data_IF_702704543081
#
_entry.id   IF_702704543081
#
_cell.length_a   1.000
_cell.length_b   1.000
_cell.length_c   1.000
_cell.angle_alpha   90.00
_cell.angle_beta   90.00
_cell.angle_gamma   90.00
#
_symmetry.space_group_name_H-M   'P 1'
#
loop_
_entity.id
_entity.type
_entity.pdbx_description
1 polymer ?
#
# COMPACT_ATOMS: atom_id res chain seq x y z
N UNK A 1 -32.18 -13.83 -13.12
CA UNK A 1 -31.48 -12.75 -12.38
C UNK A 1 -30.24 -13.08 -12.01
N UNK A 2 -29.01 -12.32 -12.26
CA UNK A 2 -27.79 -12.53 -12.26
C UNK A 2 -27.75 -12.71 -10.51
N UNK A 3 -26.94 -13.63 -10.08
CA UNK A 3 -26.60 -13.88 -8.98
C UNK A 3 -25.60 -12.53 -8.63
N UNK A 4 -26.03 -11.28 -7.04
CA UNK A 4 -25.04 -10.09 -7.15
C UNK A 4 -24.01 -10.78 -6.70
N UNK A 5 -22.88 -10.31 -7.31
CA UNK A 5 -21.44 -10.74 -6.45
C UNK A 5 -21.01 -10.26 -5.43
N UNK A 6 -20.42 -10.56 -4.67
CA UNK A 6 -19.92 -9.98 -2.78
C UNK A 6 -18.80 -9.95 -3.35
N UNK A 7 -18.29 -8.65 -2.12
CA UNK A 7 -16.50 -8.57 -1.92
C UNK A 7 -15.61 -9.59 -1.86
N UNK A 8 -16.45 -11.05 -1.28
CA UNK A 8 -15.61 -12.13 -1.26
C UNK A 8 -15.46 -12.84 -2.18
N UNK A 9 -16.25 -12.44 -3.19
CA UNK A 9 -16.27 -13.14 -4.50
C UNK A 9 -14.80 -12.42 -5.23
N UNK A 10 -14.72 -11.19 -5.13
CA UNK A 10 -13.57 -10.73 -6.10
C UNK A 10 -12.26 -10.45 -5.34
N UNK A 11 -12.02 -11.45 -3.85
CA UNK A 11 -10.90 -11.55 -2.78
C UNK A 11 -10.30 -12.94 -2.53
N UNK A 12 -10.98 -14.22 -3.90
CA UNK A 12 -10.07 -15.24 -3.60
C UNK A 12 -8.85 -15.36 -4.29
N UNK A 13 -7.36 -16.23 -3.46
CA UNK A 13 -6.38 -16.14 -3.79
C UNK A 13 -5.77 -16.30 -5.22
N UNK A 14 -5.28 -15.36 -5.32
CA UNK A 14 -4.50 -15.87 -7.25
C UNK A 14 -4.79 -17.05 -7.23
N UNK A 15 -4.55 -17.73 -8.41
CA UNK A 15 -3.95 -19.39 -8.41
C UNK A 15 -3.01 -19.23 -9.05
N UNK A 16 -1.70 -19.57 -8.16
CA UNK A 16 -0.28 -19.48 -8.20
C UNK A 16 -0.34 -19.85 -9.76
N UNK A 17 0.45 -18.81 -10.26
CA UNK A 17 1.26 -19.31 -11.51
C UNK A 17 2.00 -20.08 -11.60
N UNK A 18 1.94 -21.08 -12.24
CA UNK A 18 3.41 -22.61 -12.12
C UNK A 18 3.89 -21.65 -13.42
N UNK A 19 5.54 -21.69 -12.97
CA UNK A 19 6.51 -21.34 -13.63
C UNK A 19 6.71 -22.10 -14.51
N UNK A 20 6.09 -22.35 -16.13
CA UNK A 20 6.86 -23.56 -16.66
C UNK A 20 8.52 -24.07 -16.75
N UNK A 21 8.37 -24.88 -15.95
CA UNK A 21 9.27 -25.57 -16.29
C UNK A 21 9.84 -25.88 -17.67
N UNK A 22 10.63 -25.17 -18.05
CA UNK A 22 11.63 -25.41 -19.38
C UNK A 22 12.29 -26.97 -19.43
N UNK A 23 11.80 -27.54 -20.61
CA UNK A 23 12.60 -28.99 -20.31
C UNK A 23 14.18 -29.04 -20.55
N UNK A 24 14.67 -29.26 -19.26
CA UNK A 24 16.19 -30.03 -19.39
C UNK A 24 16.29 -31.60 -19.40
N UNK A 25 16.61 -32.55 -20.09
CA UNK A 25 16.49 -34.11 -19.72
C UNK A 25 17.48 -34.41 -18.88
N UNK A 26 17.59 -34.86 -17.90
CA UNK A 26 18.81 -35.69 -17.17
C UNK A 26 17.87 -36.73 -17.14
N UNK A 27 18.96 -37.93 -17.39
CA UNK A 27 19.16 -39.06 -17.60
C UNK A 27 19.55 -39.97 -16.17
N UNK A 28 18.97 -41.16 -16.24
CA UNK A 28 19.04 -41.86 -15.23
C UNK A 28 20.41 -42.06 -14.06
N UNK A 29 19.95 -42.06 -12.76
CA UNK A 29 20.58 -42.73 -11.87
C UNK A 29 20.02 -43.54 -11.02
N UNK A 30 19.51 -44.50 -11.47
CA UNK A 30 18.39 -45.62 -10.17
C UNK A 30 19.84 -45.73 -8.93
N UNK A 31 18.95 -46.22 -7.93
CA UNK A 31 19.56 -46.65 -6.85
C UNK A 31 18.98 -46.66 -5.29
N UNK A 32 18.81 -47.45 -4.33
CA UNK A 32 18.98 -47.66 -3.41
C UNK A 32 18.54 -46.62 -2.17
N UNK A 33 17.84 -46.54 -0.97
CA UNK A 33 16.94 -48.06 -0.46
C UNK A 33 16.01 -47.58 0.39
N UNK A 34 15.29 -48.57 0.71
CA UNK A 34 13.99 -48.76 1.45
C UNK A 34 13.92 -48.66 2.70
N UNK A 35 13.26 -47.61 3.43
CA UNK A 35 12.83 -48.18 5.03
C UNK A 35 12.71 -48.99 5.87
N UNK A 36 13.18 -48.73 6.97
CA UNK A 36 12.89 -49.11 8.28
C UNK A 36 12.37 -48.72 9.61
N UNK A 37 11.33 -49.57 9.73
CA UNK A 37 10.07 -49.20 10.90
C UNK A 37 10.50 -49.56 12.48
N UNK A 38 10.38 -48.67 13.27
CA UNK A 38 9.55 -49.51 14.88
C UNK A 38 9.99 -48.78 16.06
N UNK A 39 9.02 -48.48 17.03
CA UNK A 39 9.07 -48.46 18.48
C UNK A 39 9.64 -47.58 19.43
N UNK A 40 8.77 -47.38 20.14
CA UNK A 40 9.04 -46.64 21.80
C UNK A 40 9.61 -47.15 22.84
N UNK A 41 9.58 -46.39 23.77
CA UNK A 41 9.33 -45.31 24.43
C UNK A 41 10.70 -44.97 26.17
N UNK A 42 10.97 -43.61 25.80
CA UNK A 42 11.23 -42.64 27.72
C UNK A 42 12.91 -43.26 27.72
N UNK A 43 13.12 -41.89 27.94
CA UNK A 43 13.83 -41.84 29.37
C UNK A 43 14.33 -40.25 28.90
N UNK A 44 14.14 -40.05 30.59
CA UNK A 44 14.65 -38.65 30.59
C UNK A 44 15.66 -38.39 31.38
N UNK A 45 16.92 -36.84 30.42
CA UNK A 45 17.46 -36.37 30.81
C UNK A 45 17.87 -34.85 30.34
N UNK A 46 18.33 -33.69 31.23
CA UNK A 46 18.63 -32.64 31.05
C UNK A 46 18.17 -31.71 29.83
N UNK A 47 17.32 -30.87 30.59
CA UNK A 47 16.70 -29.61 30.01
C UNK A 47 17.89 -28.19 29.98
N UNK A 48 18.76 -28.68 29.28
CA UNK A 48 19.85 -27.34 28.83
C UNK A 48 18.87 -26.04 28.62
N UNK A 49 18.73 -25.42 28.94
CA UNK A 49 17.92 -23.85 28.82
C UNK A 49 19.31 -23.20 28.24
N UNK A 50 19.12 -22.77 26.71
CA UNK A 50 19.52 -22.03 25.96
C UNK A 50 18.45 -20.85 26.36
N UNK A 51 18.71 -19.79 27.17
CA UNK A 51 17.88 -18.48 28.19
C UNK A 51 18.22 -17.33 26.95
N UNK A 52 17.66 -17.01 25.18
CA UNK A 52 17.48 -16.12 25.74
C UNK A 52 16.37 -15.95 23.75
N UNK A 53 15.17 -16.07 23.94
CA UNK A 53 14.39 -16.17 22.53
C UNK A 53 12.75 -15.64 23.35
N UNK A 54 12.76 -14.45 22.77
CA UNK A 54 11.66 -14.02 23.16
C UNK A 54 10.45 -14.15 22.71
N UNK A 55 9.78 -14.44 23.96
CA UNK A 55 8.34 -15.41 23.45
C UNK A 55 7.23 -14.48 23.56
N UNK A 56 7.73 -13.28 22.46
CA UNK A 56 6.33 -12.25 22.13
C UNK A 56 4.83 -13.02 21.53
N UNK A 57 3.85 -13.20 22.67
CA UNK A 57 2.12 -13.23 21.93
C UNK A 57 2.54 -12.59 20.32
N UNK A 58 1.66 -13.25 19.83
CA UNK A 58 1.22 -13.08 18.86
C UNK A 58 0.69 -11.25 18.51
N UNK A 59 -0.31 -10.69 19.47
CA UNK A 59 -1.05 -9.76 19.52
C UNK A 59 0.25 -8.75 20.04
N UNK A 60 1.12 -9.54 20.34
CA UNK A 60 2.48 -8.29 20.59
C UNK A 60 3.28 -8.23 19.67
N UNK A 61 3.11 -8.72 18.48
CA UNK A 61 4.08 -9.14 17.27
C UNK A 61 3.41 -8.22 16.20
N UNK A 62 2.07 -8.80 16.56
CA UNK A 62 0.73 -7.88 15.30
C UNK A 62 1.20 -6.07 15.64
N UNK A 63 1.13 -5.92 17.03
CA UNK A 63 0.77 -4.35 17.31
C UNK A 63 2.22 -3.50 17.35
N UNK A 64 3.24 -4.55 17.08
CA UNK A 64 4.63 -4.15 17.43
C UNK A 64 4.74 -3.74 16.10
N UNK A 65 4.66 -4.64 14.76
CA UNK A 65 4.97 -4.14 13.46
C UNK A 65 3.95 -3.48 13.09
N UNK A 66 2.38 -2.85 13.26
CA UNK A 66 1.61 -2.38 13.19
C UNK A 66 2.09 -0.70 13.67
N UNK A 67 2.67 -0.79 14.85
CA UNK A 67 3.63 0.70 16.06
C UNK A 67 4.73 0.61 14.54
N UNK A 68 5.80 0.05 14.01
CA UNK A 68 6.67 0.14 13.30
C UNK A 68 6.29 0.46 12.16
N UNK A 69 5.40 0.46 11.34
CA UNK A 69 4.49 0.38 10.32
C UNK A 69 4.13 2.22 10.34
N UNK A 70 3.51 2.70 10.92
CA UNK A 70 3.07 3.36 11.56
C UNK A 70 4.24 4.56 12.00
N UNK A 71 4.73 4.02 12.46
CA UNK A 71 6.35 5.06 12.40
C UNK A 71 7.24 5.31 11.40
N UNK A 72 7.31 4.70 10.27
CA UNK A 72 7.59 4.60 9.48
C UNK A 72 6.59 5.53 8.39
N UNK A 73 5.95 5.63 7.91
CA UNK A 73 4.94 6.87 7.33
C UNK A 73 4.54 7.44 7.79
N UNK A 74 4.44 7.80 8.89
CA UNK A 74 5.35 9.42 9.43
C UNK A 74 6.19 9.85 9.40
N UNK A 75 7.96 8.82 9.39
CA UNK A 75 8.52 9.36 8.74
C UNK A 75 8.76 9.97 7.75
N UNK A 76 7.74 8.82 6.61
CA UNK A 76 7.77 9.78 5.02
C UNK A 76 7.30 10.83 4.86
N UNK A 77 5.48 10.73 5.78
CA UNK A 77 5.28 12.24 5.42
C UNK A 77 6.24 13.39 5.72
N UNK A 78 6.67 13.22 6.97
CA UNK A 78 7.68 14.43 7.21
C UNK A 78 8.62 14.66 6.26
N UNK A 79 9.73 13.51 5.66
CA UNK A 79 10.74 13.52 5.10
C UNK A 79 9.84 14.91 3.88
N UNK A 80 8.89 14.18 3.23
CA UNK A 80 8.40 15.16 1.93
C UNK A 80 8.11 16.42 2.44
N UNK A 81 7.43 16.15 3.37
CA UNK A 81 7.24 17.55 4.16
C UNK A 81 8.25 18.64 3.86
N UNK A 82 9.30 18.19 4.54
CA UNK A 82 10.53 18.50 4.79
C UNK A 82 11.59 19.60 3.65
N UNK A 83 11.31 18.28 2.53
CA UNK A 83 11.82 18.34 1.04
C UNK A 83 11.02 19.66 0.53
N UNK A 84 9.88 19.84 0.57
CA UNK A 84 9.06 21.05 -0.03
C UNK A 84 9.27 22.26 0.73
N UNK A 85 9.41 22.22 2.20
CA UNK A 85 10.14 23.35 3.16
C UNK A 85 10.76 23.75 2.30
N UNK A 86 12.03 23.04 2.17
CA UNK A 86 13.49 23.19 1.65
C UNK A 86 13.42 23.77 0.30
N UNK A 87 12.87 23.53 -0.43
CA UNK A 87 12.40 24.00 -1.82
C UNK A 87 12.02 25.23 -2.06
N UNK A 88 10.77 25.27 -0.70
CA UNK A 88 10.48 26.79 -0.88
C UNK A 88 11.83 28.18 -0.75
N UNK A 89 12.46 27.17 0.31
CA UNK A 89 13.35 28.04 0.83
C UNK A 89 14.50 28.64 -0.26
N UNK A 90 14.77 27.62 -1.05
CA UNK A 90 15.87 27.27 -1.92
C UNK A 90 15.12 28.42 -3.21
N UNK A 91 14.04 29.36 -3.63
CA UNK A 91 13.25 29.75 -4.39
C UNK A 91 12.51 28.82 -5.31
N UNK A 92 12.91 27.13 -5.19
CA UNK A 92 12.25 26.89 -6.20
C UNK A 92 10.65 26.45 -6.18
N UNK A 93 9.83 26.77 -7.20
CA UNK A 93 8.64 26.51 -6.98
C UNK A 93 7.88 25.58 -7.01
N UNK A 94 8.43 24.23 -6.91
CA UNK A 94 8.19 22.96 -6.57
C UNK A 94 9.29 21.95 -6.26
N UNK A 95 8.90 20.58 -5.95
CA UNK A 95 9.91 19.75 -5.78
C UNK A 95 9.20 18.94 -7.01
N UNK A 96 10.71 18.25 -7.04
CA UNK A 96 10.67 17.22 -8.02
C UNK A 96 9.22 15.74 -8.26
N UNK A 97 8.74 15.43 -8.32
CA UNK A 97 7.71 14.34 -8.26
C UNK A 97 8.23 12.90 -8.06
N UNK A 98 9.53 12.42 -8.55
CA UNK A 98 10.78 11.92 -7.88
C UNK A 98 10.73 11.74 -6.21
N UNK A 99 11.40 12.89 -6.12
CA UNK A 99 11.43 13.43 -4.67
C UNK A 99 10.32 12.66 -3.80
N UNK A 100 9.46 12.60 -4.22
CA UNK A 100 8.21 13.01 -3.21
C UNK A 100 7.82 11.05 -2.69
N UNK A 101 8.51 10.15 -3.47
CA UNK A 101 8.70 8.81 -3.21
C UNK A 101 10.06 8.48 -2.21
N UNK A 102 9.53 8.06 -0.57
CA UNK A 102 10.77 7.57 0.28
C UNK A 102 10.68 6.74 0.40
N UNK A 103 9.25 6.00 0.32
CA UNK A 103 9.65 4.50 0.86
C UNK A 103 10.79 3.46 0.14
N UNK A 104 11.21 3.07 0.36
CA UNK A 104 12.74 2.33 0.43
C UNK A 104 12.46 1.33 -0.90
N UNK A 105 11.44 0.22 -0.46
CA UNK A 105 10.91 -0.78 -1.38
C UNK A 105 10.28 -0.43 -2.94
N UNK A 106 9.73 0.21 -2.56
CA UNK A 106 9.00 1.13 -3.64
C UNK A 106 10.19 1.97 -4.71
N UNK A 107 11.08 2.71 -4.41
CA UNK A 107 12.23 3.37 -5.16
C UNK A 107 13.25 2.19 -5.81
N UNK A 108 13.11 0.67 -5.17
CA UNK A 108 13.61 -0.19 -5.46
C UNK A 108 12.76 -0.60 -6.49
N UNK A 109 11.53 -1.14 -6.77
CA UNK A 109 10.79 -2.34 -7.26
C UNK A 109 9.91 -0.89 -8.66
N UNK A 110 10.37 0.49 -8.75
CA UNK A 110 9.74 1.22 -9.58
C UNK A 110 11.10 1.59 -10.43
N UNK A 111 12.49 1.76 -10.50
CA UNK A 111 13.02 2.90 -11.20
C UNK A 111 12.67 2.32 -12.80
N UNK A 112 13.11 1.14 -13.19
CA UNK A 112 12.77 0.91 -14.66
C UNK A 112 11.07 1.70 -15.00
N UNK A 113 10.21 1.79 -14.51
CA UNK A 113 8.91 2.31 -14.78
C UNK A 113 8.95 3.90 -14.58
N UNK A 114 9.36 4.52 -13.59
CA UNK A 114 9.70 6.12 -13.60
C UNK A 114 10.60 6.44 -14.77
N UNK A 115 11.49 5.76 -15.88
CA UNK A 115 12.44 6.30 -16.67
C UNK A 115 11.62 5.35 -18.07
N UNK A 116 10.41 5.71 -18.21
CA UNK A 116 9.37 5.21 -19.29
C UNK A 116 8.82 7.28 -19.97
N UNK A 117 8.75 7.44 -21.08
CA UNK A 117 8.85 8.72 -21.99
C UNK A 117 7.54 9.20 -20.73
N UNK A 118 6.52 8.13 -21.07
CA UNK A 118 4.90 8.67 -20.72
C UNK A 118 5.23 8.85 -18.64
N UNK A 119 6.15 8.31 -17.84
CA UNK A 119 6.14 8.79 -16.69
C UNK A 119 6.87 9.97 -16.19
N UNK A 120 7.99 10.11 -17.12
CA UNK A 120 8.97 11.43 -17.43
C UNK A 120 7.97 12.95 -18.01
N UNK A 121 7.11 12.37 -18.85
CA UNK A 121 5.70 13.57 -19.39
C UNK A 121 5.00 13.77 -18.37
N UNK A 122 4.38 12.45 -17.72
CA UNK A 122 3.55 12.86 -16.46
C UNK A 122 4.23 13.86 -15.07
N UNK A 123 5.54 13.24 -14.61
CA UNK A 123 5.74 13.86 -13.81
C UNK A 123 6.08 15.41 -13.76
N UNK A 124 6.48 15.65 -15.56
CA UNK A 124 6.61 17.31 -15.35
C UNK A 124 5.52 17.92 -15.69
N UNK A 125 4.52 17.29 -16.42
CA UNK A 125 3.21 17.85 -16.53
C UNK A 125 2.61 18.71 -14.96
N UNK A 126 2.70 17.51 -14.22
CA UNK A 126 1.87 18.15 -12.66
C UNK A 126 3.08 18.89 -11.78
N UNK A 127 4.24 18.93 -12.53
CA UNK A 127 5.15 19.39 -11.62
C UNK A 127 5.39 21.14 -12.27
N UNK A 128 4.81 21.25 -13.49
CA UNK A 128 4.46 22.45 -14.10
C UNK A 128 2.71 23.01 -13.28
N UNK A 129 2.46 22.58 -13.48
CA UNK A 129 0.84 22.64 -12.45
C UNK A 129 0.29 22.89 -11.33
N UNK A 130 2.17 22.42 -10.64
CA UNK A 130 1.98 22.75 -9.19
C UNK A 130 2.74 24.07 -9.00
N UNK A 131 3.17 24.93 -10.06
CA UNK A 131 4.14 25.93 -10.06
C UNK A 131 2.90 27.02 -10.60
N UNK A 132 1.72 26.78 -10.36
CA UNK A 132 0.16 27.45 -11.15
C UNK A 132 -0.29 27.55 -9.99
N UNK A 133 -0.76 28.82 -10.11
CA UNK A 133 -2.31 29.21 -9.34
C UNK A 133 -3.43 28.70 -9.37
N UNK A 134 -3.47 26.91 -10.07
CA UNK A 134 -4.52 26.70 -9.23
C UNK A 134 -4.20 25.83 -8.13
N UNK A 135 -5.41 25.41 -7.45
CA UNK A 135 -5.10 24.64 -6.41
C UNK A 135 -4.88 23.22 -6.58
N UNK A 136 -3.77 22.43 -6.24
CA UNK A 136 -3.63 20.86 -6.76
C UNK A 136 -4.04 20.34 -5.24
N UNK A 137 -4.70 18.67 -5.34
CA UNK A 137 -4.96 17.99 -4.90
C UNK A 137 -4.81 16.42 -4.85
N UNK A 138 -3.90 15.94 -4.35
CA UNK A 138 -3.70 16.54 -2.54
C UNK A 138 -2.84 17.10 -2.49
N UNK A 139 -2.49 17.96 -1.36
CA UNK A 139 -0.91 18.48 -0.89
C UNK A 139 0.35 17.50 -1.49
N UNK A 140 1.32 18.58 -1.88
CA UNK A 140 2.22 17.92 -2.70
C UNK A 140 2.95 16.52 -1.99
N UNK A 141 3.01 17.05 0.01
CA UNK A 141 4.00 15.83 0.36
C UNK A 141 3.26 14.53 0.78
N UNK A 142 1.91 14.55 0.07
CA UNK A 142 1.29 13.29 0.47
C UNK A 142 0.19 12.91 -1.33
N UNK A 143 1.44 13.34 -2.13
CA UNK A 143 1.18 13.11 -3.47
C UNK A 143 1.38 11.20 -3.66
N UNK A 144 2.16 11.09 -2.76
CA UNK A 144 2.96 9.52 -2.54
C UNK A 144 2.19 9.13 -1.49
N UNK A 145 1.16 9.57 -0.56
CA UNK A 145 0.96 9.19 0.70
C UNK A 145 0.79 7.03 0.82
N UNK A 146 0.09 7.05 -0.20
CA UNK A 146 -0.16 5.58 -0.02
C UNK A 146 1.35 4.81 -0.30
N UNK A 147 1.69 5.09 -0.99
CA UNK A 147 3.07 4.26 -1.30
C UNK A 147 3.74 4.17 -0.19
N UNK A 148 4.36 5.65 0.08
CA UNK A 148 5.03 5.90 1.57
C UNK A 148 4.46 5.55 2.86
N UNK A 149 3.32 4.93 2.76
CA UNK A 149 2.94 4.21 4.18
C UNK A 149 2.80 2.71 3.91
N UNK A 150 2.51 2.11 2.81
CA UNK A 150 2.76 0.54 2.43
C UNK A 150 3.85 0.13 1.75
N UNK A 151 5.07 -0.57 2.43
CA UNK A 151 6.14 -1.42 1.41
C UNK A 151 5.89 -2.07 0.56
N UNK A 152 6.19 -1.61 -0.47
CA UNK A 152 6.12 -2.95 -1.97
C UNK A 152 5.67 -4.08 -1.30
N UNK A 153 6.78 -4.70 -0.81
CA UNK A 153 6.76 -6.29 -0.19
C UNK A 153 5.21 -6.55 0.68
N UNK A 154 4.54 -5.59 0.91
CA UNK A 154 3.66 -5.74 2.00
C UNK A 154 2.24 -5.62 1.65
N UNK A 155 2.31 -5.00 0.45
CA UNK A 155 0.87 -4.54 -0.62
C UNK A 155 0.03 -5.85 -0.49
N UNK A 156 -1.05 -6.49 -0.30
CA UNK A 156 -1.88 -7.45 -0.45
C UNK A 156 -2.87 -7.36 -1.26
N UNK A 157 -3.33 -6.04 -1.69
CA UNK A 157 -4.77 -5.54 -2.22
C UNK A 157 -4.64 -4.18 -2.78
N UNK A 158 -4.59 -3.94 -4.05
CA UNK A 158 -4.75 -2.03 -4.55
C UNK A 158 -6.35 -2.03 -5.10
N UNK A 159 -6.44 -0.77 -4.48
CA UNK A 159 -8.09 -0.51 -4.58
C UNK A 159 -7.41 1.46 -5.21
N UNK A 160 -8.08 1.14 -6.66
CA UNK A 160 -7.96 2.36 -7.34
C UNK A 160 -9.28 3.34 -7.29
N UNK A 161 -8.57 4.60 -7.13
CA UNK A 161 -10.08 5.52 -7.16
C UNK A 161 -10.09 6.66 -8.70
N UNK A 162 -10.92 6.79 -9.04
CA UNK A 162 -10.81 7.21 -10.37
C UNK A 162 -10.30 9.00 -10.57
N UNK A 163 -10.87 10.09 -9.63
CA UNK A 163 -9.87 10.69 -9.12
C UNK A 163 -10.16 11.36 -7.52
N UNK A 164 -8.74 12.49 -6.96
CA UNK A 164 -8.70 12.64 -6.05
C UNK A 164 -10.25 13.03 -5.80
N UNK A 165 -10.52 13.50 -4.26
CA UNK A 165 -11.63 14.33 -3.68
C UNK A 165 -11.34 15.80 -3.76
N UNK A 166 -12.14 16.56 -4.74
CA UNK A 166 -11.72 18.32 -5.08
C UNK A 166 -11.83 18.97 -3.76
N UNK A 167 -12.56 18.31 -2.54
CA UNK A 167 -13.01 19.75 -1.84
C UNK A 167 -11.36 20.13 -0.65
N UNK A 168 -11.37 20.62 -0.27
CA UNK A 168 -10.26 21.75 0.28
C UNK A 168 -9.97 20.69 1.45
N UNK A 169 -8.83 20.32 1.72
CA UNK A 169 -8.52 19.33 3.01
C UNK A 169 -9.31 17.66 2.87
N UNK A 170 -9.56 17.37 1.80
CA UNK A 170 -10.45 16.32 1.52
C UNK A 170 -9.44 15.10 1.04
N UNK A 171 -9.02 15.58 0.06
CA UNK A 171 -7.29 14.68 -0.45
C UNK A 171 -6.35 14.36 0.21
N UNK A 172 -6.25 13.11 0.61
CA UNK A 172 -5.00 12.45 1.70
C UNK A 172 -4.13 11.94 0.82
N UNK A 173 -3.91 11.89 -0.06
CA UNK A 173 -3.22 10.88 -0.87
C UNK A 173 -3.41 9.26 -0.84
N UNK A 174 -4.68 8.68 -0.55
CA UNK A 174 -5.14 7.51 0.09
C UNK A 174 -6.64 7.61 -0.32
N UNK A 175 -6.77 6.70 -1.63
CA UNK A 175 -8.34 6.87 -2.22
C UNK A 175 -9.38 6.39 -1.39
N UNK A 176 -10.53 6.91 -1.63
CA UNK A 176 -11.73 6.84 -0.57
C UNK A 176 -11.43 8.21 0.72
N UNK A 177 -10.21 7.66 1.06
CA UNK A 177 -9.97 8.14 2.41
C UNK A 177 -10.31 9.35 2.96
N UNK A 178 -10.50 10.45 4.02
CA UNK A 178 -10.62 11.25 4.27
C UNK A 178 -10.31 11.66 5.73
N UNK A 179 -9.23 12.67 5.97
CA UNK A 179 -8.57 12.79 7.35
C UNK A 179 -9.90 13.42 8.01
N UNK A 180 -9.67 12.64 9.79
CA UNK A 180 -10.70 12.73 10.39
C UNK A 180 -11.33 13.99 10.45
N UNK A 181 -12.29 14.03 11.21
CA UNK A 181 -12.97 15.56 11.30
C UNK A 181 -13.99 15.90 9.64
N UNK A 182 -13.51 15.49 8.95
CA UNK A 182 -13.95 15.38 7.22
C UNK A 182 -15.20 14.91 7.07
N UNK A 183 -16.45 15.24 6.83
CA UNK A 183 -17.20 14.71 5.94
C UNK A 183 -17.46 13.80 5.47
N UNK A 184 -17.67 12.24 5.93
CA UNK A 184 -17.77 10.79 5.08
C UNK A 184 -18.44 11.08 3.77
N UNK A 185 -17.63 11.29 2.38
CA UNK A 185 -18.20 11.31 1.17
C UNK A 185 -18.75 9.89 0.91
N UNK A 186 -20.00 9.99 0.11
CA UNK A 186 -20.96 9.19 -0.19
C UNK A 186 -19.90 8.07 -1.26
N UNK A 187 -19.80 7.78 -1.69
CA UNK A 187 -18.78 6.39 -1.98
C UNK A 187 -18.09 6.02 -1.04
N UNK A 188 -17.78 6.49 0.15
CA UNK A 188 -16.54 5.38 0.78
C UNK A 188 -18.45 5.08 1.94
N UNK A 189 -19.12 6.38 2.35
CA UNK A 189 -20.64 5.27 3.02
C UNK A 189 -21.12 4.09 1.95
N UNK A 190 -21.18 4.52 0.71
CA UNK A 190 -21.61 2.82 0.22
C UNK A 190 -20.44 1.68 0.27
N UNK A 191 -19.22 2.26 0.26
CA UNK A 191 -18.15 0.55 0.87
C UNK A 191 -18.48 0.28 1.87
N UNK A 192 -18.39 1.46 3.35
CA UNK A 192 -18.86 0.57 4.27
C UNK A 192 -20.40 -0.09 4.48
N UNK A 193 -21.18 0.55 3.64
CA UNK A 193 -22.71 -0.15 3.76
C UNK A 193 -22.52 -1.56 2.92
N UNK A 194 -21.49 -2.04 1.90
CA UNK A 194 -20.88 -3.21 1.41
C UNK A 194 -20.15 -4.34 2.25
N UNK A 195 -19.38 -3.59 3.49
CA UNK A 195 -18.58 -4.26 3.71
C UNK A 195 -19.32 -4.73 5.10
N UNK A 196 -20.61 -4.00 5.86
CA UNK A 196 -21.61 -4.07 7.16
C UNK A 196 -22.43 -5.28 6.47
N UNK A 197 -22.70 -5.17 5.06
CA UNK A 197 -23.75 -6.52 4.72
C UNK A 197 -23.40 -7.49 4.31
N UNK A 198 -21.75 -7.12 3.64
CA UNK A 198 -21.12 -8.98 3.30
C UNK A 198 -20.38 -9.37 4.03
N UNK A 199 -19.70 -8.55 5.50
CA UNK A 199 -19.11 -9.00 6.52
C UNK A 199 -19.72 -8.90 7.57
N UNK A 200 -20.55 -8.36 8.34
CA UNK A 200 -21.11 -7.25 9.10
C UNK A 200 -20.40 -6.63 10.42
N UNK A 201 -19.47 -6.24 9.44
CA UNK A 201 -18.32 -5.24 10.25
C UNK A 201 -19.30 -3.78 10.46
N UNK A 202 -18.87 -2.98 11.52
CA UNK A 202 -18.99 -1.98 12.64
C UNK A 202 -18.84 -0.75 11.32
N UNK A 203 -19.59 -0.09 11.17
CA UNK A 203 -18.96 0.96 10.21
C UNK A 203 -18.31 2.06 11.04
N UNK A 204 -17.42 2.44 10.68
CA UNK A 204 -16.63 4.30 11.35
C UNK A 204 -17.14 4.82 11.09
N UNK A 205 -17.42 5.68 12.35
CA UNK A 205 -17.98 7.03 12.43
C UNK A 205 -16.72 8.14 11.73
N UNK A 206 -15.51 8.14 11.01
CA UNK A 206 -14.76 8.87 10.38
C UNK A 206 -14.22 8.14 8.40
N UNK A 207 -13.91 8.85 7.90
CA UNK A 207 -13.68 8.30 6.50
C UNK A 207 -12.18 8.40 6.46
N UNK A 208 -11.39 7.91 7.59
CA UNK A 208 -9.81 8.05 7.70
C UNK A 208 -9.64 6.48 7.33
N UNK A 209 -9.04 6.14 6.08
CA UNK A 209 -8.42 4.47 6.08
C UNK A 209 -7.17 4.38 6.04
N UNK A 210 -6.24 4.92 6.78
CA UNK A 210 -4.43 4.90 6.92
C UNK A 210 -4.66 3.69 7.46
N UNK A 211 -5.13 2.99 8.65
CA UNK A 211 -5.25 1.85 9.62
C UNK A 211 -5.16 0.74 8.52
N UNK A 212 -6.00 0.83 6.62
CA UNK A 212 -5.76 -0.24 6.06
C UNK A 212 -4.62 -0.60 5.39
N UNK A 213 -3.85 0.77 5.17
CA UNK A 213 -2.83 1.04 4.51
C UNK A 213 -1.67 0.39 5.53
N UNK A 214 -2.26 0.64 6.96
CA UNK A 214 -0.94 0.29 7.67
C UNK A 214 -1.05 -1.22 8.06
N UNK A 215 -2.33 -1.51 8.12
CA UNK A 215 -2.25 -3.11 8.30
C UNK A 215 -1.84 -4.11 7.20
N UNK A 216 -1.75 -4.91 7.40
CA UNK A 216 -1.30 -6.14 6.12
C UNK A 216 -2.92 -6.73 5.85
N UNK A 217 -3.78 -5.90 5.53
CA UNK A 217 -5.31 -6.01 5.24
C UNK A 217 -5.60 -4.98 4.61
N UNK A 218 -5.23 -4.98 3.03
CA UNK A 218 -6.20 -4.91 2.48
C UNK A 218 -6.32 -3.68 1.86
N UNK A 219 -5.14 -2.41 1.76
CA UNK A 219 -5.03 -0.98 1.06
C UNK A 219 -3.65 -1.11 0.99
N UNK A 220 -3.41 0.38 -0.14
CA UNK A 220 -3.90 1.07 -1.02
C UNK A 220 -2.57 1.62 -1.85
N UNK A 221 -2.70 1.55 -3.48
CA UNK A 221 -2.55 2.27 -4.81
C UNK A 221 -3.28 2.92 -5.46
N UNK A 222 -3.35 4.45 -5.94
CA UNK A 222 -4.13 4.93 -6.77
C UNK A 222 -2.94 6.26 -7.34
N UNK A 223 -2.61 5.30 -8.80
CA UNK A 223 -1.99 6.42 -9.65
C UNK A 223 -3.43 6.65 -11.02
N UNK A 224 -4.35 7.55 -10.54
CA UNK A 224 -4.49 8.20 -11.66
C UNK A 224 -5.00 9.81 -10.75
N UNK A 225 -4.32 10.45 -12.16
CA UNK A 225 -5.11 12.43 -11.92
C UNK A 225 -4.70 12.93 -11.03
N UNK A 226 -3.74 13.97 -10.73
CA UNK A 226 -3.66 15.26 -10.00
C UNK A 226 -4.20 16.45 -10.70
N UNK A 227 -4.87 16.37 -11.72
CA UNK A 227 -5.63 17.69 -11.64
C UNK A 227 -7.13 17.51 -12.11
N UNK A 228 -8.06 18.13 -10.94
CA UNK A 228 -9.18 18.20 -11.13
C UNK A 228 -10.04 19.81 -11.28
N UNK A 229 -9.10 20.70 -11.76
CA UNK A 229 -9.40 22.28 -12.29
C UNK A 229 -9.27 22.62 -13.26
N UNK A 230 -8.68 21.88 -13.95
CA UNK A 230 -8.01 22.60 -15.70
C UNK A 230 -8.78 22.03 -16.29
N UNK A 231 -9.27 20.60 -16.36
CA UNK A 231 -9.83 19.91 -17.50
C UNK A 231 -11.62 19.86 -17.67
N UNK A 232 -11.88 20.68 -16.97
CA UNK A 232 -13.43 21.22 -16.93
C UNK A 232 -13.41 21.73 -17.68
N UNK A 233 -12.59 23.21 -18.08
CA UNK A 233 -12.84 24.39 -18.79
C UNK A 233 -12.25 24.22 -20.11
N UNK A 234 -11.45 23.24 -20.59
CA UNK A 234 -10.91 22.77 -22.04
C UNK A 234 -11.41 21.83 -23.06
N UNK A 235 -12.83 20.92 -22.92
CA UNK A 235 -13.05 20.15 -23.58
C UNK A 235 -14.95 20.65 -23.79
#
# INVERSE_FOLDING_TARGET
MASSKTLVDFFQPAKRMKLSETLIPKSNVSSLCKSSSNNDPNTDAAAITDSSSSNLTTEQRTRMEFNKSLANAKRNIKLCSDRISKAKEEGKGYVKLEELLVEETWLEALPAELQKPYAKNLSLFVEREMSGNVPIYPPAHLIFNALNTTPFDRVKAVIIGQDPYHGPGQAMGLSFSVPEGIKVPSSLVNIFKELKQDLGCSVPSHGNLERWALQVMKCLVSFRNLVHSAIVNDI
#
